data_IF_921131743990
#
_entry.id   IF_921131743990
#
_cell.length_a   1.000
_cell.length_b   1.000
_cell.length_c   1.000
_cell.angle_alpha   90.00
_cell.angle_beta   90.00
_cell.angle_gamma   90.00
#
_symmetry.space_group_name_H-M   'P 1'
#
loop_
_entity.id
_entity.type
_entity.pdbx_description
1 polymer ?
#
# COMPACT_ATOMS: atom_id res chain seq x y z
N UNK A 1 -23.62 -5.14 -16.37
CA UNK A 1 -23.04 -6.56 -15.59
C UNK A 1 -22.03 -5.95 -14.33
N UNK A 2 -21.99 -5.74 -13.08
CA UNK A 2 -21.24 -5.38 -12.11
C UNK A 2 -20.15 -6.38 -12.34
N UNK A 3 -19.25 -6.27 -12.92
CA UNK A 3 -17.62 -6.72 -12.76
C UNK A 3 -17.25 -6.38 -11.60
N UNK A 4 -17.10 -7.21 -10.96
CA UNK A 4 -16.66 -6.52 -9.28
C UNK A 4 -15.15 -6.24 -9.67
N UNK A 5 -14.45 -5.00 -9.77
CA UNK A 5 -13.41 -4.77 -9.87
C UNK A 5 -12.46 -4.99 -9.00
N UNK A 6 -12.86 -5.36 -7.66
CA UNK A 6 -12.77 -6.27 -6.81
C UNK A 6 -12.58 -7.56 -6.73
N UNK A 7 -11.56 -8.36 -6.82
CA UNK A 7 -11.11 -9.68 -6.72
C UNK A 7 -10.81 -10.42 -5.57
N UNK A 8 -10.48 -11.52 -5.18
CA UNK A 8 -10.25 -12.04 -3.96
C UNK A 8 -8.94 -11.34 -3.66
N UNK A 9 -8.19 -11.70 -4.50
CA UNK A 9 -6.99 -11.56 -5.04
C UNK A 9 -6.61 -10.07 -4.02
N UNK A 10 -6.71 -8.91 -4.89
CA UNK A 10 -6.73 -7.47 -4.79
C UNK A 10 -7.35 -7.11 -3.41
N UNK A 11 -8.97 -7.99 -2.61
CA UNK A 11 -8.90 -7.81 -0.94
C UNK A 11 -8.04 -8.42 -0.33
N UNK A 12 -7.49 -9.20 -0.66
CA UNK A 12 -6.26 -9.97 0.39
C UNK A 12 -5.15 -8.99 0.43
N UNK A 13 -4.23 -8.27 -0.81
CA UNK A 13 -3.61 -7.38 -0.78
C UNK A 13 -3.39 -6.44 0.08
N UNK A 14 -4.99 -5.47 -0.43
CA UNK A 14 -5.31 -4.30 0.25
C UNK A 14 -5.36 -4.83 1.88
N UNK A 15 -6.01 -5.62 2.22
CA UNK A 15 -6.11 -6.08 3.97
C UNK A 15 -4.69 -6.51 4.48
N UNK A 16 -4.05 -7.06 3.29
CA UNK A 16 -2.63 -7.37 4.18
C UNK A 16 -2.08 -6.31 4.40
N UNK A 17 -1.79 -5.15 3.54
CA UNK A 17 -1.04 -4.02 3.42
C UNK A 17 -1.50 -3.35 4.54
N UNK A 18 -2.93 -3.05 4.81
CA UNK A 18 -3.47 -2.12 5.80
C UNK A 18 -3.22 -2.80 7.47
N UNK A 19 -2.88 -4.02 7.45
CA UNK A 19 -2.51 -4.71 9.14
C UNK A 19 -1.25 -4.84 9.25
N UNK A 20 -0.73 -4.24 7.76
CA UNK A 20 0.85 -4.02 8.49
C UNK A 20 1.41 -2.73 8.23
N UNK A 21 0.56 -1.60 8.18
CA UNK A 21 0.41 -0.46 8.47
C UNK A 21 0.20 -0.04 10.17
N UNK A 22 -0.67 -1.17 10.35
CA UNK A 22 -1.09 -0.77 11.18
C UNK A 22 -0.08 -1.25 12.60
N UNK A 23 0.61 -2.40 12.21
CA UNK A 23 1.94 -2.99 12.97
C UNK A 23 3.03 -2.70 12.67
N UNK A 24 3.63 -1.36 11.77
CA UNK A 24 4.54 -0.69 11.63
C UNK A 24 4.82 0.22 12.42
N UNK A 25 4.78 0.07 13.91
CA UNK A 25 5.19 1.14 14.78
C UNK A 25 6.29 1.78 14.91
N UNK A 26 7.10 0.94 14.22
CA UNK A 26 8.80 1.54 14.12
C UNK A 26 8.86 2.42 13.06
N UNK A 27 7.83 2.92 12.25
CA UNK A 27 7.46 3.89 11.84
C UNK A 27 7.04 5.06 12.28
N UNK A 28 7.70 6.01 12.05
CA UNK A 28 6.97 7.68 11.96
C UNK A 28 5.74 7.84 12.13
N UNK A 29 5.05 8.69 12.65
CA UNK A 29 3.28 8.58 12.72
C UNK A 29 2.85 9.24 11.26
N UNK A 30 4.09 10.24 10.64
CA UNK A 30 3.43 10.99 9.77
C UNK A 30 3.87 10.25 8.12
N UNK A 31 4.35 9.23 8.13
CA UNK A 31 5.02 7.96 7.35
C UNK A 31 3.71 7.46 7.16
N UNK A 32 3.42 6.87 8.65
CA UNK A 32 2.31 5.62 8.87
C UNK A 32 0.93 6.05 7.70
N UNK A 33 0.79 7.56 8.15
CA UNK A 33 -0.70 8.57 7.64
C UNK A 33 -0.40 8.74 6.48
N UNK A 34 0.90 9.02 6.04
CA UNK A 34 1.00 8.79 4.01
C UNK A 34 0.52 7.81 3.65
N UNK A 35 1.06 6.59 4.06
CA UNK A 35 1.25 5.11 3.95
C UNK A 35 -0.46 4.91 3.83
N UNK A 36 -1.40 5.06 4.93
CA UNK A 36 -2.81 5.08 4.84
C UNK A 36 -3.43 5.97 3.61
N UNK A 37 -3.22 7.39 3.19
CA UNK A 37 -3.46 7.72 2.16
C UNK A 37 -3.23 7.31 1.14
N UNK A 38 -2.12 6.66 1.08
CA UNK A 38 -1.79 5.75 -0.27
C UNK A 38 -2.33 4.69 -0.89
N UNK A 39 -2.72 3.89 0.77
CA UNK A 39 -4.02 2.66 0.37
C UNK A 39 -5.04 2.82 0.06
N UNK A 40 -5.32 4.16 0.83
CA UNK A 40 -7.13 4.61 0.12
C UNK A 40 -7.02 5.42 -1.05
N UNK A 41 -6.15 6.01 -1.42
CA UNK A 41 -5.79 6.58 -2.77
C UNK A 41 -6.13 5.41 -4.06
N UNK A 42 -5.57 4.34 -3.85
CA UNK A 42 -4.96 3.06 -4.71
C UNK A 42 -6.33 3.01 -5.27
N UNK A 43 -7.09 2.12 -3.91
CA UNK A 43 -9.03 1.75 -3.64
C UNK A 43 -9.38 2.70 -4.48
N UNK A 44 -10.04 3.85 -4.27
CA UNK A 44 -10.25 5.20 -5.05
C UNK A 44 -9.66 5.09 -6.26
N UNK A 45 -8.89 4.82 -6.96
CA UNK A 45 -8.69 5.32 -7.78
C UNK A 45 -8.79 3.64 -9.34
N UNK A 46 -8.70 2.82 -8.70
CA UNK A 46 -9.35 1.20 -9.07
C UNK A 46 -10.72 1.60 -9.03
N UNK A 47 -11.14 1.81 -8.04
CA UNK A 47 -13.25 2.21 -8.27
C UNK A 47 -13.55 2.89 -8.99
N UNK A 48 -12.62 3.96 -9.29
CA UNK A 48 -12.98 4.56 -10.46
C UNK A 48 -12.81 4.47 -12.28
N UNK A 49 -11.95 3.14 -12.01
CA UNK A 49 -11.59 2.75 -13.21
C UNK A 49 -10.19 3.58 -13.80
N UNK A 50 -9.51 4.47 -12.77
CA UNK A 50 -8.03 4.93 -13.03
C UNK A 50 -6.93 3.67 -13.39
N UNK A 51 -7.16 2.94 -12.31
CA UNK A 51 -6.06 1.97 -11.83
C UNK A 51 -6.63 0.54 -12.37
N UNK A 52 -6.09 -0.06 -13.15
CA UNK A 52 -6.53 -1.37 -13.74
C UNK A 52 -6.31 -2.33 -12.49
N UNK A 53 -6.52 -3.57 -12.38
CA UNK A 53 -6.22 -4.45 -11.09
C UNK A 53 -5.45 -4.73 -10.69
N UNK A 54 -4.40 -5.23 -12.14
CA UNK A 54 -3.01 -5.38 -11.60
C UNK A 54 -1.89 -4.17 -11.41
N UNK A 55 -2.28 -2.82 -10.95
CA UNK A 55 -1.46 -1.74 -11.03
C UNK A 55 -1.86 -1.78 -9.67
N UNK A 56 -3.35 -1.79 -8.83
CA UNK A 56 -3.78 -1.86 -8.10
C UNK A 56 -3.08 -2.80 -7.15
N UNK A 57 -2.62 -3.67 -7.80
CA UNK A 57 -2.33 -4.92 -6.77
C UNK A 57 -0.75 -4.22 -6.66
N UNK A 58 -0.31 -4.32 -7.31
CA UNK A 58 1.18 -3.62 -7.39
C UNK A 58 1.20 -2.87 -6.49
N UNK A 59 0.42 -1.77 -6.39
CA UNK A 59 0.93 -0.78 -5.35
C UNK A 59 0.29 -1.19 -3.84
N UNK A 60 -0.56 -1.73 -3.77
CA UNK A 60 -0.75 -2.45 -2.43
C UNK A 60 0.55 -3.41 -1.62
N UNK A 61 1.09 -4.39 -2.80
CA UNK A 61 2.07 -4.91 -2.62
C UNK A 61 3.09 -3.86 -2.26
N UNK A 62 3.53 -2.97 -3.06
CA UNK A 62 4.42 -2.08 -3.09
C UNK A 62 4.29 -0.98 -1.52
N UNK A 63 3.33 -0.78 -1.20
CA UNK A 63 2.86 -0.05 0.33
C UNK A 63 3.21 -1.41 1.22
N UNK A 64 3.05 -2.38 0.67
CA UNK A 64 3.32 -3.62 2.21
C UNK A 64 5.00 -3.82 2.30
N UNK A 65 5.58 -3.61 1.13
CA UNK A 65 6.91 -3.80 0.78
C UNK A 65 7.99 -3.07 2.04
N UNK A 66 7.29 -1.48 1.52
CA UNK A 66 8.01 -0.04 1.92
C UNK A 66 7.73 0.08 3.98
N UNK A 67 7.24 -1.04 4.46
CA UNK A 67 6.88 -1.48 5.70
C UNK A 67 7.79 -2.41 6.10
N UNK A 68 8.73 -2.82 5.63
CA UNK A 68 9.76 -4.36 6.02
C UNK A 68 10.77 -2.96 6.06
N UNK A 69 11.70 -3.55 6.90
CA UNK A 69 12.96 -2.82 8.34
C UNK A 69 14.00 -2.64 7.12
N UNK A 70 14.14 -3.66 6.03
CA UNK A 70 14.83 -3.22 5.64
C UNK A 70 14.87 -2.08 4.57
N UNK A 71 13.47 -1.47 4.33
CA UNK A 71 13.42 -0.27 3.62
C UNK A 71 13.57 1.39 4.04
N UNK A 72 14.77 1.12 5.30
CA UNK A 72 15.52 1.97 6.20
C UNK A 72 17.27 2.10 6.07
N UNK A 73 17.36 1.76 4.61
CA UNK A 73 19.10 2.20 3.99
C UNK A 73 18.35 3.45 3.69
N UNK A 74 19.29 4.48 4.52
CA UNK A 74 18.94 5.96 4.38
C UNK A 74 20.87 5.90 3.83
N UNK A 75 20.82 7.10 2.67
CA UNK A 75 21.84 6.90 1.69
C UNK A 75 22.64 7.99 2.07
N UNK A 76 22.66 8.07 3.81
CA UNK A 76 22.89 9.74 4.12
C UNK A 76 24.15 9.93 5.02
N UNK A 77 24.99 8.91 5.22
CA UNK A 77 26.12 8.66 5.58
C UNK A 77 27.30 8.02 5.04
N UNK A 78 27.98 8.81 4.17
CA UNK A 78 29.28 9.34 3.91
C UNK A 78 30.14 10.83 3.60
N UNK A 79 30.15 11.63 3.94
CA UNK A 79 30.75 12.77 4.29
C UNK A 79 31.69 12.57 5.22
#
# INVERSE_FOLDING_TARGET
MLTTLWSRELLTARLSADIALDRATHLPVTTRAQLHLDLLNTATALEAGRLSADEALAEFEGIRGRLTPESVSDPAISA
#
